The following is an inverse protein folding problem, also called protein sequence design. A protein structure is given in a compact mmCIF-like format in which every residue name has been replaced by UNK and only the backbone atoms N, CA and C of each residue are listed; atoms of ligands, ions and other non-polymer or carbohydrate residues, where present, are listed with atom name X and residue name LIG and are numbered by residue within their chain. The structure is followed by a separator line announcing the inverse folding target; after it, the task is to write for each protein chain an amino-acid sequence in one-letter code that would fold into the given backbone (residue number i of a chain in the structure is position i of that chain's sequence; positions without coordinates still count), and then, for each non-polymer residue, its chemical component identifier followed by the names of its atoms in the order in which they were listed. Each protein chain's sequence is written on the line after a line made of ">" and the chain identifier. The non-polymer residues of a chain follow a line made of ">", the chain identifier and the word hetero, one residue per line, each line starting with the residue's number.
data_IF_905741527864
#
_entry.id   IF_905741527864
#
_cell.length_a   1.000
_cell.length_b   1.000
_cell.length_c   1.000
_cell.angle_alpha   90.00
_cell.angle_beta   90.00
_cell.angle_gamma   90.00
#
_symmetry.space_group_name_H-M   'P 1'
#
loop_
_entity.id
_entity.type
_entity.pdbx_description
1 polymer ?
#
# COMPACT_ATOMS: atom_id res chain seq x y z
N UNK A 1 -6.20 1.05 6.69
CA UNK A 1 -7.74 1.19 6.78
C UNK A 1 -7.41 3.28 7.17
N UNK A 2 -6.24 3.36 7.47
CA UNK A 2 -6.06 5.07 7.63
C UNK A 2 -5.81 5.45 6.49
N UNK A 3 -4.49 4.63 5.54
CA UNK A 3 -4.20 5.38 4.44
C UNK A 3 -5.45 5.01 3.78
N UNK A 4 -6.27 4.34 3.39
CA UNK A 4 -7.60 4.46 2.77
C UNK A 4 -8.27 6.24 3.04
N UNK A 5 -8.62 6.33 3.92
CA UNK A 5 -9.43 7.51 4.94
C UNK A 5 -8.46 8.60 4.74
N UNK A 6 -7.57 8.88 4.74
CA UNK A 6 -6.63 9.88 4.31
C UNK A 6 -6.24 10.15 2.61
N UNK A 7 -6.75 8.94 1.97
CA UNK A 7 -6.64 9.15 0.87
C UNK A 7 -8.09 9.34 0.09
N UNK A 8 -9.18 9.75 0.60
CA UNK A 8 -10.59 9.68 0.70
C UNK A 8 -11.01 11.09 0.74
N UNK A 9 -10.52 11.60 2.10
CA UNK A 9 -10.58 12.64 2.68
C UNK A 9 -9.87 14.23 1.70
N UNK A 10 -8.39 13.60 1.34
CA UNK A 10 -7.86 14.37 0.34
C UNK A 10 -8.32 14.47 -0.86
N UNK A 11 -9.18 13.22 -2.08
CA UNK A 11 -9.92 13.45 -2.88
C UNK A 11 -11.05 14.31 -2.68
N UNK A 12 -11.57 14.16 -1.33
CA UNK A 12 -12.72 15.14 -0.90
C UNK A 12 -12.86 16.47 -0.75
N UNK A 13 -11.18 16.99 -0.41
CA UNK A 13 -10.97 18.08 -0.53
C UNK A 13 -10.15 18.89 -1.60
N UNK A 14 -9.97 17.65 -2.28
CA UNK A 14 -8.96 18.57 -4.03
C UNK A 14 -10.28 18.86 -4.63
N UNK A 15 -11.70 17.58 -4.99
CA UNK A 15 -13.05 18.31 -5.17
C UNK A 15 -13.58 19.29 -4.89
N UNK A 16 -13.72 19.79 -3.32
CA UNK A 16 -14.25 20.54 -3.11
C UNK A 16 -13.47 21.92 -3.38
N UNK A 17 -12.04 22.34 -3.19
CA UNK A 17 -11.58 23.19 -3.39
C UNK A 17 -11.67 23.94 -4.95
N UNK A 18 -11.22 22.78 -6.25
CA UNK A 18 -11.86 22.99 -7.42
C UNK A 18 -13.30 22.96 -7.72
N UNK A 19 -14.25 22.65 -6.95
CA UNK A 19 -15.30 23.62 -6.65
C UNK A 19 -15.60 24.93 -6.73
N UNK A 20 -15.28 25.08 -5.00
CA UNK A 20 -15.10 26.57 -4.61
C UNK A 20 -14.50 27.83 -5.72
N UNK A 21 -13.39 27.20 -6.33
CA UNK A 21 -12.59 28.13 -7.25
C UNK A 21 -13.20 28.25 -8.62
N UNK A 22 -13.90 27.23 -9.11
CA UNK A 22 -14.36 27.18 -10.39
C UNK A 22 -15.91 27.95 -9.85
N UNK A 23 -16.93 27.88 -9.28
CA UNK A 23 -17.89 28.72 -8.55
C UNK A 23 -17.61 30.39 -8.65
N UNK A 24 -16.38 30.76 -8.21
CA UNK A 24 -15.93 32.22 -7.66
C UNK A 24 -15.39 32.70 -9.08
N UNK A 25 -14.80 31.78 -10.23
CA UNK A 25 -14.25 32.19 -11.06
C UNK A 25 -15.56 32.79 -12.46
N UNK A 26 -15.92 33.86 -13.10
CA UNK A 26 -16.61 34.34 -13.60
C UNK A 26 -15.98 34.44 -15.01
N UNK A 27 -14.78 34.27 -15.35
CA UNK A 27 -13.68 33.97 -16.52
C UNK A 27 -13.06 33.28 -16.42
N UNK A 28 -12.51 31.61 -16.13
CA UNK A 28 -11.58 30.48 -15.85
C UNK A 28 -10.00 30.99 -16.67
N UNK A 29 -9.56 32.02 -16.35
CA UNK A 29 -7.76 32.02 -16.74
C UNK A 29 -7.12 30.87 -16.44
N UNK A 30 -7.22 29.92 -16.65
CA UNK A 30 -6.64 28.85 -15.65
C UNK A 30 -5.15 28.28 -16.58
N UNK A 31 -4.47 27.92 -15.68
CA UNK A 31 -3.40 26.65 -16.26
C UNK A 31 -3.07 25.85 -14.94
N UNK A 32 -4.50 24.73 -15.18
CA UNK A 32 -3.91 23.13 -14.56
C UNK A 32 -4.07 23.08 -13.31
N UNK A 33 -5.33 24.14 -12.99
CA UNK A 33 -5.93 23.95 -11.29
C UNK A 33 -5.78 25.78 -10.67
N UNK A 34 -4.41 26.04 -11.31
CA UNK A 34 -4.48 27.53 -10.61
C UNK A 34 -4.99 28.77 -11.36
N UNK A 35 -5.41 29.50 -10.67
CA UNK A 35 -5.91 30.81 -11.31
C UNK A 35 -5.13 31.70 -11.46
N UNK A 36 -4.63 32.67 -12.44
CA UNK A 36 -3.70 33.24 -12.59
C UNK A 36 -3.84 34.46 -12.44
N UNK A 37 -5.20 35.48 -12.55
CA UNK A 37 -5.34 36.24 -11.83
C UNK A 37 -6.37 36.14 -10.34
N UNK A 38 -5.98 36.40 -9.38
CA UNK A 38 -5.79 36.63 -7.70
C UNK A 38 -6.52 38.09 -7.94
N UNK A 39 -7.60 38.45 -8.36
CA UNK A 39 -8.56 39.00 -7.52
C UNK A 39 -8.55 38.85 -5.82
N UNK A 40 -8.23 40.13 -4.92
CA UNK A 40 -7.94 39.59 -3.56
C UNK A 40 -8.98 39.23 -3.39
N UNK A 41 -9.83 37.71 -3.22
CA UNK A 41 -11.02 37.34 -3.29
C UNK A 41 -11.02 36.62 -2.24
N UNK A 42 -11.59 36.44 -0.74
CA UNK A 42 -11.12 35.54 0.32
C UNK A 42 -11.32 34.23 -0.04
N UNK A 43 -12.17 33.77 -0.86
CA UNK A 43 -12.71 32.44 -1.27
C UNK A 43 -11.67 31.73 -2.55
N UNK A 44 -10.74 32.61 -2.80
CA UNK A 44 -9.78 32.13 -3.94
C UNK A 44 -8.64 31.81 -3.04
N UNK A 45 -8.20 32.20 -2.51
CA UNK A 45 -7.02 32.07 -0.89
C UNK A 45 -7.60 30.64 -0.84
N UNK A 46 -8.95 30.50 -0.11
CA UNK A 46 -9.41 29.57 0.22
C UNK A 46 -9.18 28.31 -0.09
N UNK A 47 -10.11 28.61 -1.43
CA UNK A 47 -10.27 27.11 -2.58
C UNK A 47 -8.74 26.94 -3.16
N UNK A 48 -7.82 27.24 -3.18
CA UNK A 48 -6.24 27.30 -3.06
C UNK A 48 -5.50 26.46 -2.39
N UNK A 49 -5.29 26.89 -0.84
CA UNK A 49 -5.37 25.80 0.25
C UNK A 49 -5.68 25.02 0.30
N UNK A 50 -6.92 24.37 -0.13
CA UNK A 50 -8.04 23.33 -0.49
C UNK A 50 -7.38 22.03 -1.48
N UNK A 51 -6.77 22.87 -2.55
CA UNK A 51 -6.27 22.35 -3.69
C UNK A 51 -5.52 21.56 -2.75
N UNK A 52 -4.29 22.80 -2.57
CA UNK A 52 -2.68 22.18 -1.96
C UNK A 52 -2.64 21.05 -1.10
N UNK A 53 -3.61 21.21 -0.05
CA UNK A 53 -3.79 20.49 1.04
C UNK A 53 -4.31 18.93 0.62
N UNK A 54 -5.12 19.33 -0.38
CA UNK A 54 -6.11 17.93 -0.52
C UNK A 54 -5.13 17.25 -1.30
N UNK A 55 -3.93 17.46 -2.46
CA UNK A 55 -2.66 16.86 -2.88
C UNK A 55 -1.95 16.48 -2.00
N UNK A 56 -1.87 17.32 -1.08
CA UNK A 56 -0.57 17.01 0.20
C UNK A 56 -0.96 15.39 0.80
N UNK A 57 -2.59 15.36 1.00
CA UNK A 57 -3.62 14.59 1.69
C UNK A 57 -3.01 12.75 0.66
N UNK A 58 -3.28 13.23 -0.24
CA UNK A 58 -3.65 12.34 -1.73
C UNK A 58 -2.07 11.67 -1.74
N UNK A 59 -1.22 12.50 -1.42
CA UNK A 59 0.55 11.59 -1.87
C UNK A 59 0.74 11.18 -0.57
N UNK A 60 0.44 11.63 0.90
CA UNK A 60 0.78 11.08 1.95
C UNK A 60 0.31 9.87 2.35
N UNK A 61 -1.33 9.65 1.90
CA UNK A 61 -2.48 8.24 1.47
C UNK A 61 -1.84 7.32 0.92
N UNK A 62 -1.02 7.55 -0.53
CA UNK A 62 -0.99 6.59 -1.11
C UNK A 62 1.19 6.16 -0.59
N UNK A 63 1.42 6.96 -0.53
CA UNK A 63 2.58 6.17 0.08
C UNK A 63 2.09 5.75 1.32
N UNK A 64 1.54 6.04 2.46
CA UNK A 64 1.15 5.36 3.53
C UNK A 64 0.56 3.72 3.11
N UNK A 65 -0.57 3.77 2.16
CA UNK A 65 -0.83 2.77 1.71
C UNK A 65 0.23 1.62 0.64
N UNK A 66 1.11 2.21 0.18
CA UNK A 66 2.49 1.16 -0.32
C UNK A 66 3.36 1.23 0.90
N UNK A 67 3.64 1.82 1.53
CA UNK A 67 4.55 1.03 2.75
C UNK A 67 3.95 0.42 3.55
N UNK A 68 2.53 0.40 3.88
CA UNK A 68 2.02 -0.50 4.63
C UNK A 68 1.75 -1.93 4.01
N UNK A 69 1.40 -1.83 2.56
CA UNK A 69 1.24 -3.01 1.71
C UNK A 69 2.80 -4.34 1.57
N UNK A 70 3.86 -2.84 1.73
CA UNK A 70 4.95 -3.61 1.42
C UNK A 70 5.43 -4.15 3.28
N UNK A 71 5.47 -3.38 4.26
CA UNK A 71 5.54 -4.31 5.90
C UNK A 71 4.30 -5.66 5.69
N UNK A 72 3.57 -5.72 4.92
CA UNK A 72 2.64 -6.94 5.33
C UNK A 72 3.03 -7.71 4.14
N UNK A 73 3.90 -7.51 3.32
CA UNK A 73 4.21 -8.31 1.94
C UNK A 73 5.77 -8.79 2.37
N UNK A 74 6.74 -8.06 3.60
CA UNK A 74 7.98 -8.28 3.97
C UNK A 74 7.31 -10.04 5.10
N UNK A 75 6.36 -9.69 6.10
CA UNK A 75 5.73 -10.59 6.78
C UNK A 75 5.94 -11.72 6.67
N UNK A 76 4.52 -11.78 5.25
CA UNK A 76 4.13 -13.09 4.46
C UNK A 76 5.08 -13.64 3.82
N UNK A 77 6.30 -12.99 3.14
CA UNK A 77 7.25 -13.96 2.60
C UNK A 77 8.14 -14.25 3.67
N UNK A 78 8.21 -13.88 4.83
CA UNK A 78 8.90 -14.71 6.45
C UNK A 78 8.25 -15.90 7.19
N UNK A 79 7.05 -15.65 7.12
CA UNK A 79 6.10 -16.62 7.17
C UNK A 79 6.50 -17.84 6.33
N UNK A 80 5.85 -17.08 4.94
CA UNK A 80 6.38 -18.70 4.16
C UNK A 80 7.77 -19.02 3.95
N UNK A 81 8.34 -18.42 4.26
CA UNK A 81 9.88 -19.25 4.22
C UNK A 81 10.17 -19.87 5.43
N UNK A 82 9.90 -19.86 6.65
CA UNK A 82 9.71 -20.68 7.53
C UNK A 82 8.87 -22.00 7.98
N UNK A 83 7.55 -21.75 7.02
CA UNK A 83 6.63 -22.92 6.69
C UNK A 83 7.27 -24.01 5.52
N UNK A 84 8.34 -23.12 4.51
CA UNK A 84 8.71 -23.94 3.52
C UNK A 84 9.83 -24.70 3.86
N UNK A 85 10.85 -24.13 5.03
CA UNK A 85 11.88 -25.03 5.94
C UNK A 85 11.56 -26.45 6.50
N UNK A 86 10.32 -25.87 7.12
CA UNK A 86 9.70 -27.05 8.52
C UNK A 86 9.46 -28.17 7.28
N UNK A 87 8.75 -28.00 6.07
CA UNK A 87 7.94 -29.06 5.02
C UNK A 87 9.33 -29.44 4.64
N UNK A 88 10.49 -28.73 3.89
CA UNK A 88 11.79 -29.45 3.88
C UNK A 88 12.01 -30.65 4.85
N UNK A 89 12.03 -30.16 5.92
CA UNK A 89 12.73 -30.84 7.72
C UNK A 89 11.90 -32.05 7.40
N UNK A 90 10.66 -31.96 7.27
CA UNK A 90 9.56 -33.24 7.09
C UNK A 90 10.28 -34.31 6.78
N UNK A 91 10.08 -33.55 5.05
CA UNK A 91 10.24 -34.29 4.15
C UNK A 91 11.45 -35.53 4.07
N UNK A 92 12.72 -34.71 4.42
CA UNK A 92 13.94 -34.98 4.46
C UNK A 92 13.88 -35.85 5.63
N UNK A 93 12.88 -35.69 7.04
CA UNK A 93 12.68 -37.07 8.38
C UNK A 93 12.26 -38.02 7.62
N UNK A 94 11.66 -37.83 6.88
CA UNK A 94 10.39 -39.27 6.43
C UNK A 94 11.27 -39.72 5.38
N UNK A 95 12.14 -39.96 4.63
CA UNK A 95 13.38 -40.33 3.42
C UNK A 95 14.28 -40.60 4.31
N UNK A 96 14.52 -40.24 5.61
CA UNK A 96 16.28 -40.70 5.85
C UNK A 96 14.87 -42.18 7.52
N UNK A 97 14.09 -41.88 7.48
CA UNK A 97 13.44 -42.97 8.12
C UNK A 97 12.88 -44.24 7.53
N UNK A 98 12.86 -44.16 6.09
CA UNK A 98 12.55 -44.91 5.25
C UNK A 98 13.79 -45.90 4.06
N UNK A 99 14.97 -44.69 4.51
CA UNK A 99 16.75 -45.58 4.22
C UNK A 99 17.03 -46.23 5.57
N UNK A 100 16.81 -45.85 6.57
CA UNK A 100 17.00 -46.57 7.99
C UNK A 100 16.37 -47.91 7.86
N UNK A 101 14.96 -48.02 7.32
CA UNK A 101 13.98 -49.27 7.88
C UNK A 101 14.16 -50.38 6.68
N UNK A 102 14.73 -49.67 5.17
CA UNK A 102 15.30 -50.79 4.19
C UNK A 102 16.51 -51.54 4.88
N UNK A 103 17.38 -50.66 5.28
CA UNK A 103 18.71 -51.41 5.09
C UNK A 103 18.71 -52.21 6.62
N UNK A 104 17.87 -51.85 7.99
CA UNK A 104 17.23 -53.07 8.57
C UNK A 104 16.98 -54.46 7.79
N UNK A 105 15.75 -54.00 6.96
CA UNK A 105 15.41 -55.25 6.80
C UNK A 105 16.08 -56.10 5.58
N UNK A 106 17.05 -55.38 4.94
CA UNK A 106 18.14 -56.09 4.18
C UNK A 106 19.16 -56.88 5.60
N UNK A 107 19.82 -55.89 6.59
CA UNK A 107 20.29 -56.83 7.26
C UNK A 107 19.63 -58.10 8.13
N UNK A 108 18.51 -58.08 8.48
CA UNK A 108 17.93 -59.15 9.25
C UNK A 108 17.14 -60.27 7.90
N UNK A 109 17.91 -60.08 6.87
CA UNK A 109 17.05 -61.22 5.88
C UNK A 109 18.65 -61.99 5.50
N UNK A 110 19.41 -61.55 6.11
CA UNK A 110 21.08 -62.17 5.56
C UNK A 110 21.72 -62.71 7.01
N UNK A 111 20.76 -62.57 8.19
CA UNK A 111 21.21 -63.71 9.07
C UNK A 111 19.95 -64.73 9.63
#
# INVERSE_FOLDING_TARGET
>A
MISYLMFIAGAIFFVGGTLETLSLAAKPEWFLFIPYHIEPHAGAVLGLSLIISGLCLIVFGLAAGINYSRDRSWYMQELRKANSIEELMMSKRTTVKKQGKKKFREIKNKT
#
